data_IF_639449570266
#
_entry.id   IF_639449570266
#
_cell.length_a   1.000
_cell.length_b   1.000
_cell.length_c   1.000
_cell.angle_alpha   90.00
_cell.angle_beta   90.00
_cell.angle_gamma   90.00
#
_symmetry.space_group_name_H-M   'P 1'
#
loop_
_entity.id
_entity.type
_entity.pdbx_description
1 polymer ?
#
# COMPACT_ATOMS: atom_id res chain seq x y z
N UNK A 1 -6.53 16.33 4.93
CA UNK A 1 -5.71 16.17 6.24
C UNK A 1 -6.63 15.58 7.19
N UNK A 2 -8.00 15.82 7.52
CA UNK A 2 -8.48 15.35 8.51
C UNK A 2 -8.86 13.85 8.52
N UNK A 3 -9.14 13.48 7.07
CA UNK A 3 -9.11 11.66 6.94
C UNK A 3 -8.45 11.20 7.02
N UNK A 4 -6.96 12.03 6.51
CA UNK A 4 -5.93 10.78 6.83
C UNK A 4 -4.83 11.12 8.04
N UNK A 5 -5.72 11.71 9.17
CA UNK A 5 -5.78 11.25 10.94
C UNK A 5 -4.80 10.54 11.52
N UNK A 6 -5.41 9.11 11.15
CA UNK A 6 -5.33 7.94 11.48
C UNK A 6 -3.78 7.27 10.70
N UNK A 7 -3.41 8.05 9.99
CA UNK A 7 -2.45 7.59 9.21
C UNK A 7 -1.23 8.56 10.03
N UNK A 8 -1.25 8.98 10.78
CA UNK A 8 -0.20 10.23 11.87
C UNK A 8 0.40 10.99 10.44
N UNK A 9 -0.27 11.48 9.25
CA UNK A 9 0.69 11.96 8.67
C UNK A 9 0.54 13.89 8.71
N UNK A 10 1.73 14.44 8.90
CA UNK A 10 1.72 16.46 9.63
C UNK A 10 1.36 16.68 8.08
N UNK A 11 1.81 16.35 7.05
CA UNK A 11 1.58 17.55 5.59
C UNK A 11 1.46 16.76 4.68
N UNK A 12 0.63 17.45 4.19
CA UNK A 12 -0.78 16.75 2.92
C UNK A 12 0.19 16.51 1.51
N UNK A 13 0.63 15.42 1.15
CA UNK A 13 0.98 15.12 -0.36
C UNK A 13 0.23 16.60 -1.42
N UNK A 14 1.11 17.41 -1.93
CA UNK A 14 0.86 17.89 -3.27
C UNK A 14 1.55 17.90 -4.41
N UNK A 15 0.84 17.53 -5.50
CA UNK A 15 1.03 17.11 -6.95
C UNK A 15 0.50 17.66 -7.76
N UNK A 16 0.71 18.30 -8.69
CA UNK A 16 -0.05 18.23 -10.02
C UNK A 16 -0.08 17.37 -10.72
N UNK A 17 -1.74 16.71 -11.41
CA UNK A 17 -2.25 15.41 -12.46
C UNK A 17 -2.38 15.99 -13.36
N UNK A 18 -2.13 16.01 -14.55
CA UNK A 18 -2.51 16.49 -15.84
C UNK A 18 -3.48 15.43 -16.16
N UNK A 19 -4.83 16.52 -16.85
CA UNK A 19 -6.10 15.70 -17.28
C UNK A 19 -5.80 15.76 -18.45
N UNK A 20 -5.90 14.08 -19.35
CA UNK A 20 -5.64 13.42 -20.51
C UNK A 20 -7.00 13.73 -20.72
N UNK A 21 -7.50 13.63 -22.33
CA UNK A 21 -8.67 13.14 -23.15
C UNK A 21 -8.80 14.71 -23.38
N UNK A 22 -9.91 14.70 -24.45
CA UNK A 22 -11.12 15.44 -24.37
C UNK A 22 -10.49 16.88 -25.24
N UNK A 23 -11.15 18.03 -25.70
CA UNK A 23 -10.69 19.15 -26.16
C UNK A 23 -10.28 19.83 -24.82
N UNK A 24 -9.42 20.98 -25.48
CA UNK A 24 -8.74 22.10 -24.39
C UNK A 24 -10.38 22.40 -23.39
N UNK A 25 -10.91 23.28 -24.07
CA UNK A 25 -12.16 23.97 -23.74
C UNK A 25 -13.09 22.26 -22.83
N UNK A 26 -13.15 21.49 -22.86
CA UNK A 26 -13.96 20.14 -22.06
C UNK A 26 -12.71 19.84 -20.63
N UNK A 27 -11.53 20.39 -20.76
CA UNK A 27 -10.65 19.82 -20.10
C UNK A 27 -10.70 21.43 -19.21
N UNK A 28 -11.03 22.11 -19.26
CA UNK A 28 -11.13 23.93 -18.23
C UNK A 28 -12.34 23.36 -17.85
N UNK A 29 -13.33 23.37 -18.28
CA UNK A 29 -15.01 23.13 -18.12
C UNK A 29 -14.78 21.77 -16.95
N UNK A 30 -14.12 20.58 -16.73
CA UNK A 30 -13.57 19.60 -16.31
C UNK A 30 -13.39 20.18 -14.86
N UNK A 31 -12.06 21.07 -15.10
CA UNK A 31 -11.42 21.01 -13.94
C UNK A 31 -11.92 22.18 -12.68
N UNK A 32 -12.56 23.19 -14.02
CA UNK A 32 -13.55 24.36 -13.17
C UNK A 32 -14.69 23.66 -12.17
N UNK A 33 -14.97 22.61 -12.70
CA UNK A 33 -16.44 21.57 -12.47
C UNK A 33 -15.63 20.86 -10.99
N UNK A 34 -14.48 20.39 -11.13
CA UNK A 34 -13.86 20.05 -9.85
C UNK A 34 -12.65 20.56 -8.81
N UNK A 35 -12.76 21.82 -8.52
CA UNK A 35 -12.38 22.72 -7.66
C UNK A 35 -12.55 22.28 -6.41
N UNK A 36 -12.04 21.99 -5.67
CA UNK A 36 -12.78 21.95 -4.39
C UNK A 36 -12.72 20.96 -4.06
N UNK A 37 -13.47 19.86 -5.24
CA UNK A 37 -14.12 18.93 -4.66
C UNK A 37 -13.41 17.44 -4.59
N UNK A 38 -13.94 16.64 -3.78
CA UNK A 38 -13.31 14.78 -3.86
C UNK A 38 -13.53 14.61 -5.18
N UNK A 39 -12.37 13.44 -6.01
CA UNK A 39 -12.33 12.82 -7.14
C UNK A 39 -11.81 11.53 -6.59
N UNK A 40 -13.37 10.67 -6.94
CA UNK A 40 -13.37 9.49 -5.77
C UNK A 40 -12.33 8.42 -7.26
N UNK A 41 -11.71 7.68 -6.58
CA UNK A 41 -11.03 6.13 -7.26
C UNK A 41 -11.89 5.57 -8.65
N UNK A 42 -12.96 5.53 -8.05
CA UNK A 42 -14.31 4.94 -8.96
C UNK A 42 -14.29 5.76 -9.46
N UNK A 43 -14.19 7.56 -9.75
CA UNK A 43 -14.74 7.88 -11.23
C UNK A 43 -13.66 8.10 -11.74
N UNK A 44 -12.37 7.43 -11.61
CA UNK A 44 -11.15 7.43 -12.80
C UNK A 44 -10.85 6.27 -13.35
N UNK A 45 -10.79 5.03 -12.58
CA UNK A 45 -10.56 3.60 -12.66
C UNK A 45 -11.84 2.96 -12.71
N UNK A 46 -11.49 1.30 -13.43
CA UNK A 46 -12.41 0.08 -13.17
C UNK A 46 -12.01 -0.94 -12.93
N UNK A 47 -12.42 -1.67 -12.41
CA UNK A 47 -12.29 -3.02 -11.83
C UNK A 47 -11.86 -3.96 -13.34
N UNK A 48 -10.76 -4.41 -13.27
CA UNK A 48 -10.38 -5.25 -14.01
C UNK A 48 -9.31 -4.33 -15.02
N UNK A 49 -8.94 -2.66 -14.92
CA UNK A 49 -8.13 -2.23 -15.72
C UNK A 49 -6.92 -2.46 -15.75
N UNK A 50 -6.07 -2.35 -15.91
CA UNK A 50 -4.39 -2.29 -15.75
C UNK A 50 -4.06 -0.41 -15.51
N UNK A 51 -3.31 -0.43 -14.31
CA UNK A 51 -2.93 0.88 -14.18
C UNK A 51 -1.25 0.66 -13.83
N UNK A 52 -0.51 2.00 -14.08
CA UNK A 52 1.49 2.23 -13.33
C UNK A 52 0.47 3.09 -12.45
N UNK A 53 1.67 2.57 -11.72
CA UNK A 53 1.95 3.02 -10.05
C UNK A 53 3.50 3.51 -10.36
N UNK A 54 3.38 4.94 -9.93
CA UNK A 54 4.43 5.48 -9.66
C UNK A 54 4.75 5.84 -8.37
N UNK A 55 5.86 5.62 -7.89
CA UNK A 55 6.21 6.12 -6.55
C UNK A 55 8.04 5.91 -5.74
N UNK A 56 7.70 6.47 -4.71
CA UNK A 56 9.77 6.61 -4.28
C UNK A 56 9.69 5.08 -3.68
N UNK A 57 10.72 4.15 -4.11
CA UNK A 57 11.01 2.80 -3.20
C UNK A 57 11.37 3.05 -1.73
N UNK A 58 11.73 2.21 -1.15
CA UNK A 58 11.59 1.74 0.27
C UNK A 58 13.37 2.16 0.38
N UNK A 59 13.37 3.10 1.24
CA UNK A 59 14.93 3.58 1.42
C UNK A 59 16.03 2.52 2.67
N UNK A 60 16.83 2.44 2.19
CA UNK A 60 18.18 1.72 3.05
C UNK A 60 19.18 2.74 3.30
N UNK A 61 19.05 3.96 2.91
CA UNK A 61 20.51 4.80 2.83
C UNK A 61 21.63 4.64 2.90
N UNK A 62 22.98 4.75 3.04
CA UNK A 62 24.21 4.73 2.34
C UNK A 62 24.45 3.18 2.64
N UNK A 63 24.82 2.25 1.49
CA UNK A 63 24.67 0.76 1.42
C UNK A 63 26.60 0.31 0.19
N UNK A 64 27.09 -0.60 1.02
CA UNK A 64 28.00 -0.62 0.04
C UNK A 64 27.79 -1.68 -1.30
N UNK A 65 28.82 -1.81 -2.02
CA UNK A 65 28.76 -2.46 -3.38
C UNK A 65 28.41 -3.98 -3.01
N UNK A 66 28.66 -4.62 -1.91
CA UNK A 66 27.71 -5.64 -2.01
C UNK A 66 26.58 -6.61 -1.43
N UNK A 67 26.12 -5.02 -0.79
CA UNK A 67 24.40 -5.39 -0.72
C UNK A 67 23.86 -4.39 -2.02
N UNK A 68 24.51 -2.99 -2.47
CA UNK A 68 23.50 -2.31 -3.58
C UNK A 68 24.28 -2.88 -4.66
N UNK A 69 25.29 -3.58 -5.30
CA UNK A 69 25.62 -4.45 -6.70
C UNK A 69 25.12 -6.22 -6.53
N UNK A 70 24.99 -6.50 -5.30
CA UNK A 70 25.41 -7.87 -5.31
C UNK A 70 27.04 -8.75 -5.49
N UNK A 71 27.67 -7.37 -5.38
CA UNK A 71 29.49 -8.01 -5.86
C UNK A 71 30.12 -9.01 -4.79
N UNK A 72 30.43 -10.28 -5.11
CA UNK A 72 30.79 -11.08 -4.41
C UNK A 72 32.14 -10.84 -3.25
N UNK A 73 31.88 -11.25 -2.13
CA UNK A 73 32.39 -10.90 -1.30
C UNK A 73 34.19 -11.51 -1.39
N UNK A 74 35.31 -11.00 -1.25
CA UNK A 74 36.33 -11.04 -1.35
C UNK A 74 36.75 -12.51 -0.87
N UNK A 75 38.28 -13.05 -0.64
CA UNK A 75 38.93 -13.97 0.19
C UNK A 75 38.92 -13.75 1.20
N UNK A 76 38.78 -14.41 2.37
CA UNK A 76 38.93 -13.76 4.01
C UNK A 76 40.36 -13.51 4.51
N UNK A 77 41.06 -13.53 3.87
CA UNK A 77 42.59 -13.34 4.01
C UNK A 77 43.17 -11.90 3.19
N UNK A 78 42.22 -11.38 2.58
CA UNK A 78 42.14 -10.14 1.73
C UNK A 78 42.77 -9.13 2.59
N UNK A 79 43.61 -8.34 2.52
CA UNK A 79 43.70 -6.85 3.12
C UNK A 79 43.29 -5.86 3.11
N UNK A 80 42.61 -5.17 3.91
CA UNK A 80 42.16 -3.44 3.66
C UNK A 80 40.08 -4.16 3.48
N UNK A 81 39.99 -5.31 3.52
CA UNK A 81 38.07 -5.47 3.46
C UNK A 81 37.91 -6.16 2.67
N UNK A 82 36.62 -7.11 3.00
CA UNK A 82 36.09 -8.19 2.01
C UNK A 82 35.20 -8.04 1.17
N UNK A 83 34.36 -6.57 1.56
CA UNK A 83 33.20 -6.09 1.10
C UNK A 83 33.83 -5.34 -0.06
N UNK A 84 34.40 -5.32 -1.11
CA UNK A 84 34.88 -4.04 -1.69
C UNK A 84 34.85 -4.18 -2.97
N UNK A 85 34.83 -4.18 -4.48
CA UNK A 85 35.50 -4.39 -5.51
C UNK A 85 36.66 -4.52 -5.72
N UNK A 86 37.67 -5.42 -6.19
CA UNK A 86 39.09 -5.36 -6.33
C UNK A 86 39.31 -4.55 -7.28
N UNK A 87 39.15 -4.64 -8.37
CA UNK A 87 39.11 -3.42 -9.39
C UNK A 87 37.68 -2.69 -10.04
N UNK A 88 37.74 -1.13 -10.23
CA UNK A 88 36.82 -0.60 -10.82
C UNK A 88 36.78 0.07 -12.09
N UNK A 89 37.63 -0.60 -13.19
CA UNK A 89 37.95 -0.79 -14.20
C UNK A 89 39.54 -0.46 -14.70
N UNK A 90 39.86 -0.68 -16.51
CA UNK A 90 40.79 -0.88 -16.80
C UNK A 90 41.68 0.69 -16.67
N UNK A 91 42.66 0.18 -17.67
CA UNK A 91 44.12 1.43 -17.14
C UNK A 91 43.33 2.56 -18.14
N UNK A 92 42.86 1.96 -19.25
CA UNK A 92 42.47 2.86 -20.50
C UNK A 92 40.81 2.45 -20.48
N UNK A 93 39.88 3.73 -20.69
CA UNK A 93 40.01 5.00 -20.26
C UNK A 93 40.24 5.36 -18.76
N UNK A 94 41.17 6.50 -18.91
CA UNK A 94 41.88 6.81 -17.58
C UNK A 94 40.62 7.25 -16.34
N UNK A 95 39.37 7.19 -16.72
CA UNK A 95 37.80 7.72 -15.31
C UNK A 95 37.66 6.37 -15.48
N UNK A 96 36.91 6.10 -14.17
CA UNK A 96 36.12 5.48 -13.58
C UNK A 96 34.88 5.00 -14.56
N UNK A 97 33.92 4.31 -15.12
CA UNK A 97 33.06 4.28 -15.66
C UNK A 97 32.10 4.62 -15.17
N UNK A 98 30.64 5.50 -15.30
CA UNK A 98 29.25 5.51 -14.45
C UNK A 98 29.08 3.88 -14.15
N UNK A 99 29.03 2.68 -14.57
CA UNK A 99 28.61 2.10 -14.58
C UNK A 99 29.08 1.00 -13.59
N UNK A 100 30.54 1.18 -13.19
CA UNK A 100 31.53 0.78 -12.04
C UNK A 100 30.42 0.61 -10.67
N UNK A 101 30.59 -0.67 -9.95
CA UNK A 101 30.00 -0.85 -9.02
C UNK A 101 30.73 -0.39 -7.78
N UNK A 102 29.86 0.76 -7.41
CA UNK A 102 30.50 1.69 -5.99
C UNK A 102 29.29 1.67 -4.55
N UNK A 103 29.69 2.17 -3.37
CA UNK A 103 28.55 2.55 -2.43
C UNK A 103 28.10 3.86 -2.84
N UNK A 104 26.91 3.80 -2.36
CA UNK A 104 26.34 5.33 -2.58
C UNK A 104 24.69 4.50 -1.55
N UNK A 105 23.54 5.55 -2.01
CA UNK A 105 22.49 5.47 -1.81
C UNK A 105 21.65 4.11 -2.57
N UNK A 106 21.11 3.78 -1.01
CA UNK A 106 20.08 2.13 -2.25
C UNK A 106 18.67 2.61 -1.83
N UNK A 107 17.95 2.65 -2.63
CA UNK A 107 16.59 2.87 -2.25
C UNK A 107 16.24 4.23 -2.06
N UNK A 108 14.75 4.51 -2.04
CA UNK A 108 14.59 5.94 -1.91
C UNK A 108 14.51 6.60 -3.53
N UNK A 109 14.55 5.98 -4.70
CA UNK A 109 14.37 6.10 -5.79
C UNK A 109 13.15 6.00 -6.23
N UNK A 110 12.54 7.32 -7.03
CA UNK A 110 11.42 7.37 -8.01
C UNK A 110 11.62 6.47 -9.01
N UNK A 111 10.45 5.57 -9.39
CA UNK A 111 9.98 4.25 -9.77
C UNK A 111 8.64 4.53 -10.82
N UNK A 112 8.68 3.84 -11.98
CA UNK A 112 7.35 3.18 -12.51
C UNK A 112 6.92 1.83 -12.29
N UNK A 113 6.33 1.44 -11.89
CA UNK A 113 5.65 -0.08 -11.84
C UNK A 113 4.59 0.01 -12.57
N UNK A 114 4.78 -0.74 -13.93
CA UNK A 114 3.93 -1.01 -15.38
C UNK A 114 2.96 -1.94 -14.96
N UNK A 115 1.56 -1.84 -15.47
CA UNK A 115 1.15 -2.89 -15.72
C UNK A 115 0.60 -3.97 -14.25
N UNK A 116 0.10 -2.95 -13.90
CA UNK A 116 -0.77 -3.89 -11.89
C UNK A 116 -2.34 -3.87 -12.70
N UNK A 117 -2.57 -4.96 -12.79
CA UNK A 117 -4.13 -5.36 -12.69
C UNK A 117 -5.21 -5.21 -11.38
N UNK A 118 -6.24 -4.23 -11.51
CA UNK A 118 -7.16 -3.47 -10.55
C UNK A 118 -7.93 -5.10 -10.18
N UNK A 119 -7.97 -5.40 -9.10
CA UNK A 119 -9.01 -6.55 -9.05
C UNK A 119 -10.51 -6.05 -8.01
N UNK A 120 -10.15 -5.66 -7.49
CA UNK A 120 -11.29 -4.68 -6.87
C UNK A 120 -10.86 -3.38 -6.44
N UNK A 121 -12.01 -2.74 -6.60
CA UNK A 121 -12.49 -0.99 -6.00
C UNK A 121 -13.37 -1.24 -4.89
N UNK A 122 -12.93 -0.82 -3.52
CA UNK A 122 -13.49 -0.87 -2.76
C UNK A 122 -14.30 0.99 -2.10
N UNK A 123 -14.93 0.56 -1.84
CA UNK A 123 -15.93 1.93 -1.07
C UNK A 123 -15.40 2.15 0.31
N UNK A 124 -15.43 3.61 1.18
CA UNK A 124 -15.47 4.00 2.25
C UNK A 124 -15.85 2.67 3.29
N UNK A 125 -15.28 2.82 4.50
CA UNK A 125 -16.15 1.75 6.10
C UNK A 125 -17.36 2.22 5.91
N UNK A 126 -17.35 3.55 5.64
CA UNK A 126 -19.06 4.48 6.07
C UNK A 126 -20.06 3.80 5.28
N UNK A 127 -19.44 3.77 3.74
CA UNK A 127 -19.98 3.72 3.15
C UNK A 127 -20.86 1.81 2.95
N UNK A 128 -19.70 1.29 3.02
CA UNK A 128 -20.07 -0.30 2.73
C UNK A 128 -18.94 -0.55 3.93
N UNK A 129 -19.79 -2.14 4.50
CA UNK A 129 -18.81 -2.45 5.54
C UNK A 129 -18.95 -4.29 5.09
N UNK A 130 -19.18 -4.48 4.02
CA UNK A 130 -19.18 -6.04 3.12
C UNK A 130 -17.88 -6.04 2.16
N UNK A 131 -16.87 -5.10 1.82
CA UNK A 131 -16.05 -4.79 0.76
C UNK A 131 -15.05 -6.33 0.62
N UNK A 132 -15.34 -7.43 1.86
CA UNK A 132 -14.75 -8.47 1.40
C UNK A 132 -15.27 -9.82 1.48
N UNK A 133 -16.62 -9.26 1.12
CA UNK A 133 -17.74 -10.52 0.87
C UNK A 133 -17.35 -10.71 -0.15
N UNK A 134 -17.93 -12.10 -1.21
CA UNK A 134 -17.77 -12.35 -2.45
C UNK A 134 -18.69 -13.41 -2.43
N UNK A 135 -19.21 -13.76 -3.88
CA UNK A 135 -20.31 -14.44 -4.11
C UNK A 135 -20.33 -16.28 -3.46
N UNK A 136 -19.02 -16.27 -3.33
CA UNK A 136 -18.50 -17.89 -3.27
C UNK A 136 -18.36 -17.51 -1.21
N UNK A 137 -17.72 -16.51 -0.62
CA UNK A 137 -18.30 -16.43 0.64
C UNK A 137 -19.19 -15.23 1.12
N UNK A 138 -19.96 -15.71 1.81
CA UNK A 138 -21.25 -14.65 1.74
C UNK A 138 -20.98 -14.13 3.15
N UNK A 139 -20.25 -14.10 4.30
CA UNK A 139 -19.39 -14.23 5.43
C UNK A 139 -19.67 -12.23 4.99
N UNK A 140 -20.21 -11.63 5.97
CA UNK A 140 -20.34 -10.33 5.93
C UNK A 140 -18.70 -9.62 7.02
N UNK A 141 -18.02 -8.96 6.03
CA UNK A 141 -16.49 -8.59 6.83
C UNK A 141 -15.64 -7.83 5.84
N UNK A 142 -15.30 -6.70 6.58
CA UNK A 142 -14.22 -5.68 5.90
C UNK A 142 -13.20 -5.64 5.16
N UNK A 143 -12.86 -4.75 4.40
CA UNK A 143 -11.47 -5.74 4.28
C UNK A 143 -10.27 -5.55 4.83
N UNK A 144 -10.58 -5.32 6.09
CA UNK A 144 -9.60 -4.83 7.05
C UNK A 144 -9.03 -5.84 7.78
N UNK A 145 -8.04 -6.87 7.74
CA UNK A 145 -7.37 -7.97 8.33
C UNK A 145 -7.72 -7.48 9.78
N UNK A 146 -8.27 -8.77 10.65
CA UNK A 146 -8.69 -8.92 12.45
C UNK A 146 -7.04 -8.50 12.84
N UNK A 147 -7.29 -7.39 14.08
CA UNK A 147 -5.87 -6.55 14.47
C UNK A 147 -5.63 -5.33 13.86
N UNK A 148 -6.39 -5.35 12.24
CA UNK A 148 -5.80 -4.04 11.21
C UNK A 148 -4.45 -4.55 10.37
N UNK A 149 -4.02 -3.65 9.42
CA UNK A 149 -3.06 -4.15 8.67
C UNK A 149 -1.73 -3.35 9.42
N UNK A 150 -0.60 -4.18 9.80
CA UNK A 150 0.53 -4.10 10.16
C UNK A 150 0.81 -3.41 9.86
N UNK A 151 1.94 -1.67 10.04
CA UNK A 151 2.51 -0.40 10.51
C UNK A 151 1.23 0.29 9.61
N UNK A 152 0.05 -0.17 8.99
CA UNK A 152 -0.68 0.82 8.25
C UNK A 152 -1.60 0.80 9.43
N UNK A 153 -2.87 -0.06 10.20
CA UNK A 153 -4.30 0.08 10.45
C UNK A 153 -5.25 -0.03 10.13
N UNK A 154 -6.22 0.22 10.17
CA UNK A 154 -7.82 0.02 9.59
C UNK A 154 -8.01 0.87 8.23
N UNK A 155 -8.36 0.63 7.10
CA UNK A 155 -8.91 0.86 5.75
C UNK A 155 -10.19 1.56 6.32
N UNK A 156 -10.31 2.81 6.33
CA UNK A 156 -11.13 3.86 6.07
C UNK A 156 -12.52 4.43 5.34
N UNK A 157 -11.28 4.77 3.99
CA UNK A 157 -11.56 5.25 2.82
C UNK A 157 -11.67 4.08 1.76
N UNK A 158 -11.96 4.77 0.82
CA UNK A 158 -11.89 3.67 -0.57
C UNK A 158 -10.46 3.55 -1.19
N UNK A 159 -10.70 2.35 -1.23
CA UNK A 159 -9.21 1.57 -1.94
C UNK A 159 -9.63 0.75 -2.97
N UNK A 160 -8.05 0.71 -3.59
CA UNK A 160 -7.71 0.01 -4.56
C UNK A 160 -6.59 -1.46 -4.41
N UNK A 161 -7.48 -2.69 -4.97
CA UNK A 161 -6.90 -3.86 -4.59
C UNK A 161 -5.86 -4.53 -6.13
N UNK A 162 -5.05 -4.11 -5.55
CA UNK A 162 -4.12 -4.67 -7.22
C UNK A 162 -3.45 -5.96 -7.38
N UNK A 163 -3.30 -6.61 -7.94
CA UNK A 163 -2.42 -7.66 -8.08
C UNK A 163 -0.83 -7.39 -7.84
N UNK A 164 -0.74 -7.91 -6.90
CA UNK A 164 1.41 -8.13 -6.86
C UNK A 164 1.53 -7.10 -5.57
N UNK A 165 2.44 -6.49 -5.68
CA UNK A 165 2.84 -5.56 -4.41
C UNK A 165 3.25 -4.08 -5.67
N UNK A 166 3.62 -3.30 -4.64
CA UNK A 166 3.45 -1.74 -5.45
C UNK A 166 5.00 -1.39 -4.37
N UNK A 167 5.18 -0.09 -5.08
CA UNK A 167 6.76 0.61 -4.34
C UNK A 167 6.88 1.34 -3.29
N UNK A 168 7.54 1.06 -2.44
CA UNK A 168 7.64 1.60 -1.13
C UNK A 168 7.28 1.44 -0.23
N UNK A 169 7.19 2.15 0.78
CA UNK A 169 6.87 1.92 2.24
C UNK A 169 5.22 1.84 2.91
N UNK A 170 4.49 0.94 3.35
CA UNK A 170 3.46 1.51 4.09
C UNK A 170 2.70 2.85 4.29
N UNK A 171 1.80 3.33 4.11
CA UNK A 171 1.74 5.15 4.06
C UNK A 171 2.32 5.89 3.19
N UNK A 172 3.17 5.85 2.15
CA UNK A 172 3.61 6.56 1.72
C UNK A 172 2.81 6.96 0.41
N UNK A 173 2.57 8.06 -0.19
CA UNK A 173 1.89 8.55 -1.59
C UNK A 173 2.37 8.20 -2.68
N UNK A 174 1.43 7.38 -3.21
CA UNK A 174 1.63 6.65 -4.74
C UNK A 174 0.92 7.85 -5.44
N UNK A 175 1.49 7.67 -7.15
CA UNK A 175 0.48 8.21 -7.94
C UNK A 175 0.10 7.00 -9.04
N UNK A 176 -1.37 7.04 -9.03
CA UNK A 176 -1.68 5.52 -10.36
C UNK A 176 -2.37 6.45 -11.33
N UNK A 177 -2.04 6.08 -12.57
CA UNK A 177 -2.60 6.10 -13.90
C UNK A 177 -2.78 5.27 -14.29
N UNK A 178 -3.54 4.96 -15.88
CA UNK A 178 -3.95 4.40 -16.61
C UNK A 178 -2.90 3.40 -17.36
N UNK A 179 -2.84 2.47 -17.79
CA UNK A 179 -1.05 2.12 -18.26
C UNK A 179 -1.21 2.11 -19.76
N UNK A 180 0.03 2.50 -19.73
CA UNK A 180 0.49 3.05 -20.97
C UNK A 180 0.18 2.15 -22.31
N UNK A 181 0.85 1.26 -21.99
CA UNK A 181 1.01 -0.24 -22.79
C UNK A 181 0.36 -1.62 -22.31
N UNK A 182 -1.71 -1.44 -21.67
CA UNK A 182 -1.96 -2.57 -21.36
C UNK A 182 -1.24 -4.03 -21.62
N UNK A 183 -0.67 -4.86 -20.97
CA UNK A 183 -0.53 -6.16 -21.46
C UNK A 183 -2.09 -6.91 -22.13
N UNK A 184 -2.55 -7.07 -23.07
CA UNK A 184 -3.39 -7.58 -23.75
C UNK A 184 -3.33 -9.64 -24.26
N UNK A 185 -3.15 -10.52 -22.96
CA UNK A 185 -3.08 -11.06 -23.05
C UNK A 185 -4.43 -12.17 -23.66
N UNK A 186 -4.85 -13.11 -23.89
CA UNK A 186 -5.75 -14.04 -23.83
C UNK A 186 -6.78 -13.98 -22.69
N UNK A 187 -5.79 -14.77 -21.84
CA UNK A 187 -6.16 -14.97 -20.23
C UNK A 187 -6.33 -13.68 -19.34
N UNK A 188 -6.20 -12.52 -19.88
CA UNK A 188 -6.24 -11.07 -19.35
C UNK A 188 -7.10 -10.52 -18.83
N UNK A 189 -8.01 -10.46 -20.51
CA UNK A 189 -9.31 -9.76 -20.65
C UNK A 189 -10.66 -10.27 -20.60
N UNK A 190 -9.96 -11.32 -18.83
CA UNK A 190 -11.34 -12.57 -18.64
C UNK A 190 -11.57 -11.38 -17.29
N UNK A 191 -12.99 -11.47 -16.91
CA UNK A 191 -13.61 -10.80 -15.53
C UNK A 191 -12.83 -11.46 -14.39
N UNK A 192 -12.67 -10.71 -13.60
CA UNK A 192 -12.17 -11.12 -12.43
C UNK A 192 -12.90 -11.78 -11.28
N UNK A 193 -13.33 -12.83 -11.19
CA UNK A 193 -14.07 -13.42 -10.01
C UNK A 193 -13.83 -13.58 -8.65
N UNK A 194 -13.14 -12.89 -7.57
CA UNK A 194 -12.96 -13.23 -6.59
C UNK A 194 -13.28 -14.33 -5.75
N UNK A 195 -13.35 -15.56 -5.31
CA UNK A 195 -13.63 -16.68 -4.94
C UNK A 195 -13.77 -16.20 -3.13
N UNK A 196 -12.55 -15.62 -2.79
CA UNK A 196 -12.20 -15.59 -1.37
C UNK A 196 -11.22 -14.80 -0.83
N UNK A 197 -11.27 -13.72 0.50
CA UNK A 197 -10.54 -12.55 0.81
C UNK A 197 -10.26 -12.91 1.73
N UNK A 198 -9.21 -13.16 2.54
CA UNK A 198 -8.48 -13.29 3.45
C UNK A 198 -8.46 -12.33 4.70
N UNK A 199 -9.37 -12.28 5.79
CA UNK A 199 -9.19 -10.96 6.59
C UNK A 199 -8.87 -11.74 8.26
N UNK A 200 -8.14 -12.80 8.11
CA UNK A 200 -7.33 -13.26 9.08
C UNK A 200 -6.15 -12.12 9.98
N UNK A 201 -5.93 -12.61 11.09
CA UNK A 201 -5.21 -11.82 11.56
C UNK A 201 -3.75 -11.96 10.95
N UNK A 202 -2.94 -10.55 10.74
CA UNK A 202 -1.57 -10.83 10.16
C UNK A 202 -0.26 -10.62 10.72
N UNK A 203 -0.83 -10.61 12.40
CA UNK A 203 0.30 -10.42 13.19
C UNK A 203 1.14 -11.49 13.60
N UNK A 204 0.32 -12.65 13.42
CA UNK A 204 0.50 -13.96 13.47
C UNK A 204 0.24 -15.23 12.32
N UNK A 205 -0.26 -16.33 12.44
CA UNK A 205 -0.59 -17.20 11.69
C UNK A 205 -2.62 -17.29 12.11
N UNK A 206 -3.15 -15.93 12.03
CA UNK A 206 -4.51 -15.97 12.39
C UNK A 206 -5.41 -17.11 11.57
N UNK A 207 -6.50 -17.79 12.76
CA UNK A 207 -7.08 -18.56 12.42
C UNK A 207 -8.59 -18.48 11.82
N UNK A 208 -9.37 -16.95 12.50
CA UNK A 208 -10.41 -16.79 12.45
C UNK A 208 -10.75 -15.57 11.42
N UNK A 209 -11.61 -15.46 10.83
CA UNK A 209 -12.00 -14.34 9.88
C UNK A 209 -12.27 -13.24 9.97
N UNK A 210 -13.58 -13.44 11.05
CA UNK A 210 -14.34 -12.32 11.65
C UNK A 210 -13.95 -12.70 13.31
N UNK A 211 -14.47 -11.12 14.01
CA UNK A 211 -14.30 -11.46 15.31
C UNK A 211 -15.56 -12.42 16.01
N UNK A 212 -16.56 -12.36 15.38
CA UNK A 212 -17.71 -12.90 15.84
C UNK A 212 -17.29 -14.92 15.73
N UNK A 213 -16.72 -14.80 14.44
CA UNK A 213 -15.93 -16.44 14.57
C UNK A 213 -15.06 -16.70 15.86
N UNK A 214 -14.71 -15.72 16.16
CA UNK A 214 -13.60 -16.11 16.97
C UNK A 214 -14.32 -15.86 18.33
N UNK A 215 -15.43 -15.26 19.00
CA UNK A 215 -15.88 -15.29 19.85
C UNK A 215 -17.08 -16.50 20.20
N UNK A 216 -17.60 -17.22 18.62
CA UNK A 216 -18.35 -18.44 19.03
C UNK A 216 -17.52 -19.57 19.27
N UNK A 217 -16.17 -19.66 19.03
CA UNK A 217 -14.88 -20.69 19.58
C UNK A 217 -14.71 -20.62 20.77
N UNK A 218 -14.20 -19.28 21.39
CA UNK A 218 -13.34 -18.65 22.69
C UNK A 218 -14.37 -18.39 23.90
N UNK A 219 -15.59 -17.85 23.31
CA UNK A 219 -16.30 -17.70 24.01
C UNK A 219 -16.16 -16.07 24.23
N UNK A 220 -17.11 -15.27 24.71
CA UNK A 220 -17.20 -13.71 24.77
C UNK A 220 -16.13 -13.78 25.46
N UNK A 221 -14.55 -12.33 25.26
CA UNK A 221 -13.41 -11.93 25.75
C UNK A 221 -14.05 -11.03 27.00
N UNK A 222 -12.88 -11.61 28.69
CA UNK A 222 -13.53 -10.31 29.54
C UNK A 222 -12.98 -9.57 29.58
N UNK A 223 -14.15 -8.44 29.62
CA UNK A 223 -13.66 -7.43 30.04
C UNK A 223 -12.49 -6.72 30.60
N UNK A 224 -11.97 -5.79 30.12
CA UNK A 224 -10.51 -5.34 30.82
C UNK A 224 -10.94 -5.27 31.98
N UNK A 225 -10.62 -5.08 33.70
CA UNK A 225 -10.58 -4.57 34.63
C UNK A 225 -11.10 -2.92 34.83
N UNK A 226 -10.20 -2.24 34.20
CA UNK A 226 -10.52 -1.20 34.22
C UNK A 226 -12.25 -0.18 33.56
N UNK A 227 -12.84 -1.39 32.14
CA UNK A 227 -13.93 -0.65 32.15
C UNK A 227 -14.79 -1.18 33.07
N UNK A 228 -14.69 -2.76 33.51
CA UNK A 228 -15.37 -3.68 34.73
C UNK A 228 -15.54 -2.39 36.15
N UNK A 229 -14.12 -1.53 36.37
CA UNK A 229 -14.43 -1.08 37.12
C UNK A 229 -15.30 0.44 37.00
N UNK A 230 -14.91 1.22 35.52
CA UNK A 230 -16.17 2.40 35.10
C UNK A 230 -17.14 1.84 35.25
N UNK A 231 -17.86 0.66 34.75
CA UNK A 231 -19.24 0.54 34.42
C UNK A 231 -19.81 0.30 36.00
N UNK A 232 -19.32 -0.33 36.93
CA UNK A 232 -19.66 -0.73 38.16
C UNK A 232 -19.92 0.73 39.22
N UNK A 233 -19.12 1.62 38.47
CA UNK A 233 -19.01 2.52 38.97
C UNK A 233 -19.76 4.24 38.45
N UNK A 234 -20.41 3.57 37.26
CA UNK A 234 -21.15 4.53 36.65
C UNK A 234 -22.25 5.14 37.32
N UNK A 235 -23.16 4.68 37.82
CA UNK A 235 -24.49 4.64 38.52
C UNK A 235 -24.21 6.49 39.61
N UNK A 236 -22.69 5.87 40.67
CA UNK A 236 -22.44 7.02 41.45
C UNK A 236 -21.93 8.10 40.96
N UNK A 237 -21.64 8.50 39.71
CA UNK A 237 -21.10 9.80 38.52
C UNK A 237 -22.88 10.35 38.77
N UNK A 238 -23.67 9.69 38.26
CA UNK A 238 -24.66 9.95 37.70
C UNK A 238 -25.74 11.16 39.02
N UNK A 239 -25.29 10.52 40.62
CA UNK A 239 -26.05 10.69 41.54
C UNK A 239 -25.46 12.57 41.73
N UNK A 240 -24.36 12.89 40.98
CA UNK A 240 -23.75 13.72 41.61
C UNK A 240 -23.93 14.85 40.37
N UNK A 241 -25.07 14.64 39.41
CA UNK A 241 -25.34 15.92 38.39
C UNK A 241 -26.71 16.36 38.93
#
# INVERSE_FOLDING_TARGET
>A
MEDMKHLRTIKAPLVEIQINGGSIDEKIEWAKSHLEKEVRVGDVFTEGQFIDILGATKGHGYEGVTHRYGTKKLQRKTHRGLRKVACIGSWHPSRVQFTAARAGQDGYHHRTELNKRIYRIGKSMEECNDNATTEADVTVKTITPMGGFGHYGIVKNDFVMIKGCCVGIRKRTLLLREAMFPKISAGENSAIALKFIDTSSKFGHGRFQTSDDKNKFYGKRKEKRSVKVQKKYAHLVKDKQ
#
